data_IF_167702388850
#
_entry.id   IF_167702388850
#
_cell.length_a   1.000
_cell.length_b   1.000
_cell.length_c   1.000
_cell.angle_alpha   90.00
_cell.angle_beta   90.00
_cell.angle_gamma   90.00
#
_symmetry.space_group_name_H-M   'P 1'
#
loop_
_entity.id
_entity.type
_entity.pdbx_description
1 polymer ?
#
# COMPACT_ATOMS: atom_id res chain seq x y z
N UNK A 1 23.31 -31.42 -31.06
CA UNK A 1 23.75 -30.77 -29.38
C UNK A 1 22.49 -30.24 -29.15
N UNK A 2 21.43 -30.27 -28.00
CA UNK A 2 20.37 -29.60 -27.44
C UNK A 2 20.95 -28.46 -26.85
N UNK A 3 20.37 -27.26 -27.73
CA UNK A 3 20.67 -25.80 -27.13
C UNK A 3 20.33 -25.70 -25.51
N UNK A 4 20.96 -25.73 -24.78
CA UNK A 4 20.44 -25.64 -23.16
C UNK A 4 20.10 -23.96 -23.33
N UNK A 5 18.92 -24.01 -23.74
CA UNK A 5 18.22 -22.28 -23.60
C UNK A 5 18.30 -22.11 -21.93
N UNK A 6 19.10 -21.38 -21.42
CA UNK A 6 19.76 -20.81 -20.36
C UNK A 6 17.69 -20.25 -19.94
N UNK A 7 17.31 -20.39 -19.12
CA UNK A 7 15.54 -20.23 -19.30
C UNK A 7 15.94 -18.42 -18.51
N UNK A 8 15.27 -17.74 -19.74
CA UNK A 8 15.53 -16.41 -19.45
C UNK A 8 14.41 -15.78 -18.37
N UNK A 9 15.37 -14.48 -18.20
CA UNK A 9 15.18 -13.55 -17.49
C UNK A 9 13.84 -12.82 -18.13
N UNK A 10 12.33 -12.59 -17.66
CA UNK A 10 11.89 -11.31 -17.67
C UNK A 10 11.56 -10.83 -16.64
N UNK A 11 11.67 -9.57 -17.02
CA UNK A 11 11.42 -8.24 -15.61
C UNK A 11 10.82 -7.31 -16.32
N UNK A 12 9.28 -6.92 -15.74
CA UNK A 12 8.80 -5.81 -15.92
C UNK A 12 8.53 -4.58 -14.71
N UNK A 13 8.61 -2.95 -15.15
CA UNK A 13 8.53 -2.30 -13.73
C UNK A 13 6.92 -1.61 -14.08
N UNK A 14 5.79 -1.46 -13.07
CA UNK A 14 4.82 -0.51 -13.26
C UNK A 14 4.94 0.89 -11.82
N UNK A 15 4.63 2.05 -12.19
CA UNK A 15 4.53 2.55 -11.08
C UNK A 15 2.73 1.98 -10.79
N UNK A 16 3.18 1.50 -8.85
CA UNK A 16 2.33 1.46 -7.89
C UNK A 16 2.52 1.65 -6.98
N UNK A 17 1.69 1.36 -5.50
CA UNK A 17 1.77 1.95 -4.52
C UNK A 17 2.68 3.14 -4.05
N UNK A 18 2.86 4.14 -4.98
CA UNK A 18 3.98 5.42 -4.68
C UNK A 18 4.99 5.14 -5.02
N UNK A 19 5.36 4.26 -5.46
CA UNK A 19 6.93 3.89 -6.26
C UNK A 19 6.91 3.00 -7.15
N UNK A 20 8.23 2.57 -7.97
CA UNK A 20 8.00 1.55 -9.08
C UNK A 20 8.54 0.14 -8.44
N UNK A 21 7.62 -0.61 -8.53
CA UNK A 21 7.17 -1.88 -8.61
C UNK A 21 7.70 -2.83 -9.80
N UNK A 22 8.77 -3.53 -9.41
CA UNK A 22 9.57 -4.59 -10.08
C UNK A 22 9.28 -5.81 -10.10
N UNK A 23 8.81 -6.76 -11.21
CA UNK A 23 9.12 -8.44 -11.11
C UNK A 23 9.28 -9.29 -11.95
N UNK A 24 9.90 -9.96 -11.32
CA UNK A 24 10.87 -10.98 -12.50
C UNK A 24 10.50 -11.91 -12.62
N UNK A 25 10.34 -12.59 -13.47
CA UNK A 25 10.42 -14.07 -13.42
C UNK A 25 11.41 -14.74 -14.16
N UNK A 26 12.09 -16.00 -13.67
CA UNK A 26 13.46 -16.58 -13.99
C UNK A 26 12.71 -18.08 -14.33
N UNK A 27 13.11 -18.98 -15.22
CA UNK A 27 12.70 -20.48 -15.78
C UNK A 27 11.58 -20.94 -16.63
N UNK A 28 11.07 -19.71 -16.78
CA UNK A 28 10.11 -19.75 -17.99
C UNK A 28 10.07 -19.37 -18.83
N UNK A 29 9.25 -19.84 -20.40
CA UNK A 29 9.46 -19.45 -21.71
C UNK A 29 8.53 -17.67 -21.56
N UNK A 30 9.11 -17.29 -22.32
CA UNK A 30 8.46 -15.69 -22.33
C UNK A 30 7.43 -15.33 -22.16
N UNK A 31 6.31 -16.25 -22.63
CA UNK A 31 5.16 -15.89 -22.74
C UNK A 31 4.45 -16.21 -21.44
N UNK A 32 4.74 -17.24 -20.93
CA UNK A 32 4.66 -18.21 -19.34
C UNK A 32 4.99 -17.00 -18.79
N UNK A 33 6.44 -16.39 -19.19
CA UNK A 33 6.73 -15.49 -17.94
C UNK A 33 5.90 -13.96 -17.50
N UNK A 34 5.57 -13.64 -18.96
CA UNK A 34 4.26 -12.78 -18.78
C UNK A 34 3.01 -12.74 -18.44
N UNK A 35 2.96 -13.45 -18.33
CA UNK A 35 1.28 -13.94 -18.01
C UNK A 35 1.64 -14.01 -16.19
N UNK A 36 2.55 -14.46 -15.96
CA UNK A 36 2.27 -14.65 -14.79
C UNK A 36 3.08 -13.21 -14.08
N UNK A 37 3.81 -12.06 -14.93
CA UNK A 37 4.15 -11.20 -14.03
C UNK A 37 2.66 -10.91 -13.92
N UNK A 38 1.96 -10.44 -15.46
CA UNK A 38 0.44 -9.96 -15.56
C UNK A 38 -0.73 -9.78 -13.81
N UNK A 39 -0.65 -11.62 -13.67
CA UNK A 39 -1.31 -12.21 -12.82
C UNK A 39 -0.31 -11.31 -11.44
N UNK A 40 0.52 -11.17 -10.90
CA UNK A 40 1.59 -10.60 -10.16
C UNK A 40 1.19 -9.16 -9.69
N UNK A 41 1.26 -8.68 -11.03
CA UNK A 41 1.06 -6.81 -10.86
C UNK A 41 -0.64 -6.99 -10.62
N UNK A 42 -1.43 -7.41 -11.32
CA UNK A 42 -2.96 -7.69 -10.89
C UNK A 42 -3.29 -7.35 -9.19
N UNK A 43 -2.43 -8.29 -8.68
CA UNK A 43 -2.75 -8.38 -7.17
C UNK A 43 -2.17 -7.20 -6.63
N UNK A 44 -0.86 -6.81 -7.17
CA UNK A 44 -0.44 -5.45 -6.43
C UNK A 44 -1.05 -4.40 -6.93
N UNK A 45 -2.02 -4.70 -7.83
CA UNK A 45 -2.74 -3.48 -8.36
C UNK A 45 -4.31 -3.52 -7.41
N UNK A 46 -4.22 -4.83 -6.63
CA UNK A 46 -5.80 -4.57 -5.90
C UNK A 46 -5.22 -4.26 -4.33
N UNK A 47 -4.00 -4.71 -3.86
CA UNK A 47 -3.21 -4.08 -2.72
C UNK A 47 -3.08 -2.93 -2.27
N UNK A 48 -2.86 -2.06 -3.86
CA UNK A 48 -2.77 -0.80 -4.03
C UNK A 48 -4.31 0.31 -3.71
N UNK A 49 -4.97 -0.78 -4.55
CA UNK A 49 -6.74 0.13 -4.21
C UNK A 49 -7.17 -0.10 -2.85
N UNK A 50 -6.98 -1.11 -2.15
CA UNK A 50 -7.76 -0.88 -0.51
C UNK A 50 -6.62 -0.50 -0.03
N UNK A 51 -5.25 -0.15 -0.03
CA UNK A 51 -4.23 0.63 1.10
C UNK A 51 -4.37 1.97 0.32
N UNK A 52 -4.48 2.31 -0.48
CA UNK A 52 -4.12 3.81 -0.75
C UNK A 52 -4.81 5.05 -0.30
N UNK A 53 -3.55 5.87 0.52
CA UNK A 53 -4.39 6.90 1.16
C UNK A 53 -4.68 8.13 0.16
N UNK A 54 -4.60 8.09 -1.21
CA UNK A 54 -5.10 8.37 -2.44
C UNK A 54 -6.43 8.42 -2.74
N UNK A 55 -6.51 6.73 -2.61
CA UNK A 55 -8.14 6.54 -3.19
C UNK A 55 -9.16 6.98 -2.14
N UNK A 56 -10.11 7.58 -2.81
CA UNK A 56 -11.16 7.89 -2.17
C UNK A 56 -12.11 6.44 -1.57
N UNK A 57 -12.22 5.67 -2.20
CA UNK A 57 -12.87 4.36 -1.89
C UNK A 57 -11.84 3.11 -1.36
N UNK A 58 -11.02 3.37 -1.26
CA UNK A 58 -9.95 2.78 -0.21
C UNK A 58 -10.37 2.20 1.19
N UNK A 59 -9.96 0.90 1.98
CA UNK A 59 -9.94 0.59 3.18
C UNK A 59 -9.49 1.89 4.22
N UNK A 60 -8.36 2.64 3.71
CA UNK A 60 -7.29 2.92 4.45
C UNK A 60 -8.07 4.42 4.57
N UNK A 61 -8.58 5.15 3.45
CA UNK A 61 -9.59 6.54 3.37
C UNK A 61 -10.71 5.98 4.15
N UNK A 62 -11.52 4.95 3.86
CA UNK A 62 -12.88 4.85 4.80
C UNK A 62 -11.91 5.22 6.58
N UNK A 63 -10.82 4.40 6.93
CA UNK A 63 -10.51 4.17 7.89
C UNK A 63 -10.34 5.67 8.58
N UNK A 64 -9.23 6.64 7.85
CA UNK A 64 -9.20 8.24 7.95
C UNK A 64 -10.37 8.49 8.27
N UNK A 65 -11.44 8.43 7.40
CA UNK A 65 -12.90 9.21 7.32
C UNK A 65 -13.65 8.71 8.69
N UNK A 66 -13.85 7.40 9.00
CA UNK A 66 -14.39 6.80 9.79
C UNK A 66 -14.44 6.22 11.46
N UNK A 67 -13.10 6.16 11.51
CA UNK A 67 -12.71 5.16 12.34
C UNK A 67 -13.17 6.23 13.22
N UNK A 68 -12.83 7.21 14.28
CA UNK A 68 -13.39 8.17 14.84
C UNK A 68 -14.99 7.79 15.55
N UNK A 69 -15.64 7.68 14.39
CA UNK A 69 -17.35 7.35 14.51
C UNK A 69 -17.64 6.09 15.10
N UNK A 70 -16.80 4.56 15.18
CA UNK A 70 -17.02 3.41 15.28
C UNK A 70 -15.86 2.81 14.78
N UNK A 71 -16.34 1.34 14.69
CA UNK A 71 -15.69 0.45 13.68
C UNK A 71 -16.09 0.38 12.60
N UNK A 72 -14.81 -0.09 11.20
CA UNK A 72 -15.24 0.28 9.80
C UNK A 72 -14.78 -1.35 9.55
N UNK A 73 -15.54 -1.70 8.70
CA UNK A 73 -15.17 -2.68 7.92
C UNK A 73 -14.21 -2.82 6.80
N UNK A 74 -12.93 -3.95 6.73
CA UNK A 74 -12.14 -3.70 5.68
C UNK A 74 -12.23 -4.98 5.31
N UNK A 75 -11.18 -5.10 4.13
CA UNK A 75 -10.73 -6.56 3.62
C UNK A 75 -9.55 -6.97 4.94
N UNK A 76 -10.14 -8.30 4.80
CA UNK A 76 -9.09 -9.08 5.74
C UNK A 76 -7.55 -8.92 5.56
N UNK A 77 -6.90 -8.48 4.27
CA UNK A 77 -5.66 -8.00 3.77
C UNK A 77 -5.19 -6.99 4.48
N UNK A 78 -6.02 -6.15 4.56
CA UNK A 78 -6.06 -4.52 5.31
C UNK A 78 -5.71 -4.80 6.86
N UNK A 79 -6.68 -5.55 6.88
CA UNK A 79 -6.81 -5.90 8.68
C UNK A 79 -5.63 -6.56 8.56
N UNK A 80 -4.83 -7.16 8.31
CA UNK A 80 -3.78 -8.07 8.81
C UNK A 80 -2.24 -7.13 8.80
N UNK A 81 -2.52 -6.37 7.72
CA UNK A 81 -1.30 -5.63 7.22
C UNK A 81 -1.58 -4.29 8.69
N UNK A 82 -2.79 -3.86 9.20
CA UNK A 82 -2.61 -3.16 10.22
C UNK A 82 -2.26 -3.66 11.47
N UNK A 83 -2.68 -4.97 11.33
CA UNK A 83 -2.53 -5.76 13.02
C UNK A 83 -0.86 -5.84 13.33
N UNK A 84 0.03 -6.21 11.78
CA UNK A 84 1.22 -6.25 11.71
C UNK A 84 2.11 -5.05 12.25
N UNK A 85 1.82 -3.86 11.35
CA UNK A 85 1.60 -2.05 11.70
C UNK A 85 1.80 -2.09 13.50
N UNK A 86 0.66 -2.44 13.94
CA UNK A 86 0.27 -1.84 15.03
C UNK A 86 1.86 -2.81 16.40
N UNK A 87 1.50 -3.39 15.63
CA UNK A 87 2.61 -4.80 16.93
C UNK A 87 4.42 -4.12 16.60
N UNK A 88 4.61 -3.77 15.31
CA UNK A 88 5.95 -2.74 15.08
C UNK A 88 6.01 -1.68 15.30
N UNK A 89 5.00 -0.95 15.70
CA UNK A 89 4.95 0.17 17.09
C UNK A 89 5.04 -0.19 17.87
N UNK A 90 4.64 -0.68 18.70
CA UNK A 90 4.70 -1.16 19.82
C UNK A 90 6.28 -2.00 20.15
N UNK A 91 6.39 -3.10 19.45
CA UNK A 91 8.16 -3.21 19.69
C UNK A 91 9.15 -2.85 19.22
N UNK A 92 8.98 -1.30 17.95
CA UNK A 92 9.74 -0.05 18.10
C UNK A 92 9.80 1.19 18.79
N UNK A 93 8.93 0.83 19.80
CA UNK A 93 8.48 2.11 20.77
C UNK A 93 7.67 3.49 19.87
N UNK A 94 7.24 3.18 19.19
CA UNK A 94 6.84 4.49 18.59
C UNK A 94 7.93 4.68 17.23
N UNK A 95 9.08 4.29 16.97
CA UNK A 95 10.06 4.57 15.75
C UNK A 95 9.30 4.24 14.26
N UNK A 96 8.16 3.01 14.47
CA UNK A 96 7.42 2.87 13.27
C UNK A 96 5.85 3.44 13.60
N UNK A 97 5.37 4.29 13.20
CA UNK A 97 4.20 4.76 13.68
C UNK A 97 3.03 5.09 12.17
N UNK A 98 2.14 4.42 12.07
CA UNK A 98 1.40 4.49 10.78
C UNK A 98 0.15 5.48 11.33
N UNK A 99 0.14 6.21 12.15
CA UNK A 99 -1.16 7.63 12.76
C UNK A 99 0.00 9.33 12.42
N UNK A 100 0.89 8.76 11.43
CA UNK A 100 1.55 10.14 11.18
C UNK A 100 0.83 10.62 9.91
N UNK A 101 -0.08 10.36 9.49
CA UNK A 101 -0.47 11.19 8.17
C UNK A 101 -0.69 12.76 8.37
N UNK A 102 -2.08 12.62 9.82
CA UNK A 102 -2.29 14.16 10.03
C UNK A 102 -0.94 15.14 10.14
N UNK A 103 0.27 14.41 10.55
CA UNK A 103 1.51 15.37 10.89
C UNK A 103 2.24 15.59 9.10
N UNK A 104 1.96 14.66 8.21
CA UNK A 104 2.22 14.91 6.96
C UNK A 104 1.24 15.76 6.31
N UNK A 105 -0.07 15.51 6.05
CA UNK A 105 -0.72 16.55 5.82
C UNK A 105 -0.32 17.74 5.90
N UNK A 106 -0.26 18.15 7.54
CA UNK A 106 -0.16 19.48 7.93
C UNK A 106 1.45 20.05 7.38
N UNK A 107 2.59 19.56 7.14
CA UNK A 107 3.79 19.48 6.50
C UNK A 107 3.74 19.47 4.79
N UNK A 108 2.77 19.30 4.29
CA UNK A 108 1.98 19.58 2.81
C UNK A 108 2.53 18.34 1.62
N UNK A 109 2.84 17.01 2.76
CA UNK A 109 3.74 16.44 1.92
C UNK A 109 2.47 14.94 2.17
N UNK A 110 1.38 14.97 2.49
CA UNK A 110 -0.08 14.36 1.50
C UNK A 110 -1.09 15.78 1.10
N UNK A 111 -1.84 15.17 0.60
CA UNK A 111 -2.93 15.96 0.27
C UNK A 111 -3.95 15.55 1.02
N UNK A 112 -4.49 16.80 1.99
CA UNK A 112 -5.90 17.11 2.80
C UNK A 112 -6.90 16.24 2.43
N UNK A 113 -7.50 15.28 2.94
CA UNK A 113 -9.01 14.39 2.47
C UNK A 113 -9.87 15.60 2.54
N UNK A 114 -10.91 15.50 1.16
CA UNK A 114 -11.95 16.85 1.43
C UNK A 114 -13.19 16.99 2.51
N UNK A 115 -13.40 15.92 2.68
CA UNK A 115 -14.36 15.87 3.74
C UNK A 115 -13.84 15.65 5.56
N UNK A 116 -12.31 16.45 5.73
CA UNK A 116 -12.13 16.27 7.26
C UNK A 116 -11.79 17.70 7.57
N UNK A 117 -12.52 18.26 8.13
CA UNK A 117 -12.20 19.50 9.07
C UNK A 117 -10.82 19.93 9.78
N UNK A 118 -10.13 20.80 9.93
CA UNK A 118 -8.82 20.56 10.38
C UNK A 118 -9.04 20.45 12.32
N UNK A 119 -8.29 19.45 12.82
CA UNK A 119 -8.41 19.45 14.12
C UNK A 119 -7.56 20.63 14.41
N UNK A 120 -8.56 21.12 16.07
CA UNK A 120 -8.39 22.07 16.68
C UNK A 120 -6.92 21.66 17.45
N UNK A 121 -5.39 22.46 17.13
CA UNK A 121 -4.53 22.24 17.78
C UNK A 121 -4.70 22.14 19.30
N UNK A 122 -4.88 21.50 20.10
CA UNK A 122 -4.73 22.07 21.30
C UNK A 122 -3.96 22.53 22.46
N UNK A 123 -3.39 23.18 21.60
CA UNK A 123 -2.17 24.08 22.02
C UNK A 123 -2.26 25.10 22.09
N UNK A 124 -2.85 25.76 21.05
CA UNK A 124 -3.67 27.26 20.63
C UNK A 124 -4.66 27.74 21.35
N UNK A 125 -4.51 27.79 22.92
CA UNK A 125 -5.31 29.43 23.84
C UNK A 125 -4.63 30.57 22.91
#
# INVERSE_FOLDING_TARGET
MPSSSRPGRVERARPLLGTLVEIACVGLPSEAAHARIDAAFAVVAEIHGLMSFHTPDSDVARLNQRAAAGPVEVDPRTRAVLALALELAAASDGAFDITVAERLVAWGRLPRPPDRPPRRDPRTK
#
